data_IF_571673648819
#
_entry.id   IF_571673648819
#
_cell.length_a   1.000
_cell.length_b   1.000
_cell.length_c   1.000
_cell.angle_alpha   90.00
_cell.angle_beta   90.00
_cell.angle_gamma   90.00
#
_symmetry.space_group_name_H-M   'P 1'
#
loop_
_entity.id
_entity.type
_entity.pdbx_description
1 polymer ?
#
# COMPACT_ATOMS: atom_id res chain seq x y z
N UNK A 1 17.17 -92.39 4.99
CA UNK A 1 17.76 -91.51 6.13
C UNK A 1 17.59 -89.88 6.13
N UNK A 2 16.92 -89.04 5.59
CA UNK A 2 17.23 -87.84 4.59
C UNK A 2 16.77 -86.97 6.04
N UNK A 3 17.99 -85.78 5.66
CA UNK A 3 17.71 -84.92 6.64
C UNK A 3 17.33 -83.85 6.06
N UNK A 4 16.81 -83.28 6.29
CA UNK A 4 16.28 -82.23 5.47
C UNK A 4 16.59 -80.44 6.50
N UNK A 5 17.97 -79.88 6.09
CA UNK A 5 17.83 -79.04 7.18
C UNK A 5 17.02 -77.66 6.42
N UNK A 6 15.96 -76.93 7.30
CA UNK A 6 15.62 -75.53 7.03
C UNK A 6 16.58 -74.26 7.28
N UNK A 7 16.44 -74.18 5.85
CA UNK A 7 17.50 -72.61 5.86
C UNK A 7 16.80 -71.56 5.95
N UNK A 8 17.29 -71.15 7.32
CA UNK A 8 16.38 -69.76 8.02
C UNK A 8 17.09 -68.70 7.29
N UNK A 9 16.14 -68.02 6.51
CA UNK A 9 16.29 -66.87 6.00
C UNK A 9 15.43 -65.42 6.61
N UNK A 10 15.53 -66.14 7.84
CA UNK A 10 15.12 -64.40 8.97
C UNK A 10 15.92 -63.57 9.12
N UNK A 11 17.57 -64.13 9.35
CA UNK A 11 17.99 -62.44 10.12
C UNK A 11 18.79 -61.74 8.14
N UNK A 12 18.36 -62.29 7.58
CA UNK A 12 19.03 -61.44 6.08
C UNK A 12 17.79 -60.30 5.64
N UNK A 13 16.62 -60.94 6.01
CA UNK A 13 15.42 -59.84 5.64
C UNK A 13 15.62 -58.84 6.66
N UNK A 14 15.49 -58.90 8.02
CA UNK A 14 16.10 -58.00 9.31
C UNK A 14 17.03 -57.28 8.70
N UNK A 15 18.09 -57.71 8.33
CA UNK A 15 19.20 -56.40 7.89
C UNK A 15 18.93 -55.56 6.80
N UNK A 16 17.89 -56.52 5.41
CA UNK A 16 17.65 -55.48 4.75
C UNK A 16 16.76 -54.47 4.84
N UNK A 17 15.72 -54.95 5.83
CA UNK A 17 14.72 -53.85 6.93
C UNK A 17 15.33 -52.49 7.22
N UNK A 18 16.87 -52.81 8.16
CA UNK A 18 17.34 -52.12 8.83
C UNK A 18 17.72 -50.86 8.03
N UNK A 19 18.59 -51.56 7.11
CA UNK A 19 18.90 -50.63 6.13
C UNK A 19 18.39 -49.53 5.30
N UNK A 20 17.17 -49.89 5.07
CA UNK A 20 15.89 -49.58 4.57
C UNK A 20 15.85 -47.86 5.07
N UNK A 21 15.61 -47.96 6.22
CA UNK A 21 15.61 -47.10 7.73
C UNK A 21 16.82 -46.06 7.65
N UNK A 22 18.01 -46.75 7.27
CA UNK A 22 19.30 -45.62 7.48
C UNK A 22 19.44 -44.21 6.39
N UNK A 23 18.96 -45.05 5.18
CA UNK A 23 19.18 -44.38 3.95
C UNK A 23 17.65 -42.72 3.60
N UNK A 24 16.79 -42.61 5.05
CA UNK A 24 15.44 -41.38 4.63
C UNK A 24 16.76 -39.82 4.62
N UNK A 25 17.15 -39.58 3.80
CA UNK A 25 17.56 -38.15 3.56
C UNK A 25 16.56 -37.10 4.58
N UNK A 26 17.22 -36.90 5.65
CA UNK A 26 16.15 -35.90 7.05
C UNK A 26 16.67 -34.50 6.00
N UNK A 27 15.66 -33.78 5.50
CA UNK A 27 15.82 -32.45 5.33
C UNK A 27 16.34 -31.65 6.14
N UNK A 28 17.53 -31.49 6.41
CA UNK A 28 17.68 -30.42 7.72
C UNK A 28 17.81 -29.21 6.58
N UNK A 29 16.27 -28.13 7.37
CA UNK A 29 16.68 -26.92 7.09
C UNK A 29 17.96 -26.19 7.36
N UNK A 30 18.92 -25.84 5.99
CA UNK A 30 19.89 -24.97 6.68
C UNK A 30 19.90 -24.16 7.71
N UNK A 31 20.95 -24.41 8.55
CA UNK A 31 20.71 -22.75 9.86
C UNK A 31 20.60 -21.31 9.10
N UNK A 32 21.30 -20.71 8.05
CA UNK A 32 20.89 -19.86 7.71
C UNK A 32 19.83 -19.51 6.86
N UNK A 33 18.81 -20.68 6.59
CA UNK A 33 17.53 -20.30 6.27
C UNK A 33 16.59 -20.13 7.60
N UNK A 34 17.12 -21.09 8.97
CA UNK A 34 16.60 -20.93 10.08
C UNK A 34 16.45 -19.53 10.79
N UNK A 35 18.14 -19.02 10.71
CA UNK A 35 18.11 -17.26 11.26
C UNK A 35 17.65 -16.64 10.81
N UNK A 36 17.52 -16.95 8.99
CA UNK A 36 16.64 -15.89 8.10
C UNK A 36 15.30 -16.04 8.42
N UNK A 37 14.75 -16.86 9.07
CA UNK A 37 12.91 -17.00 9.21
C UNK A 37 13.05 -16.28 11.04
N UNK A 38 14.00 -16.30 11.77
CA UNK A 38 14.41 -15.71 13.25
C UNK A 38 14.50 -14.46 12.64
N UNK A 39 15.17 -13.55 11.32
CA UNK A 39 15.46 -12.40 11.82
C UNK A 39 14.49 -11.82 11.17
N UNK A 40 13.38 -12.04 10.58
CA UNK A 40 11.96 -11.54 10.17
C UNK A 40 11.00 -11.37 11.43
N UNK A 41 10.96 -9.66 11.94
CA UNK A 41 9.83 -9.12 12.49
C UNK A 41 9.06 -10.48 12.85
N UNK A 42 8.55 -10.45 13.78
CA UNK A 42 7.43 -11.59 14.39
C UNK A 42 6.09 -10.52 14.56
N UNK A 43 5.32 -10.60 13.42
CA UNK A 43 3.79 -9.71 13.52
C UNK A 43 3.66 -8.91 12.06
N UNK A 44 5.35 -8.79 11.30
CA UNK A 44 5.11 -8.53 10.51
C UNK A 44 5.77 -8.88 8.77
N UNK A 45 4.78 -8.97 7.81
CA UNK A 45 5.33 -9.45 6.55
C UNK A 45 5.59 -8.17 5.46
N UNK A 46 6.50 -8.88 4.71
CA UNK A 46 6.65 -7.96 3.77
C UNK A 46 6.31 -8.37 2.23
N UNK A 47 6.06 -7.43 1.16
CA UNK A 47 5.85 -7.60 -0.05
C UNK A 47 7.02 -6.41 -0.80
N UNK A 48 7.21 -6.35 -1.53
CA UNK A 48 8.33 -6.01 -2.49
C UNK A 48 7.62 -5.88 -4.22
N UNK A 49 7.61 -4.72 -4.35
CA UNK A 49 6.54 -4.25 -5.79
C UNK A 49 5.45 -4.68 -6.14
N UNK A 50 4.86 -4.04 -5.09
CA UNK A 50 3.43 -4.06 -4.16
C UNK A 50 2.47 -3.36 -5.72
N UNK A 51 1.00 -3.81 -6.08
CA UNK A 51 0.31 -3.49 -6.70
C UNK A 51 -1.33 -3.75 -6.40
N UNK A 52 -2.17 -2.68 -5.99
CA UNK A 52 -3.47 -3.15 -5.06
C UNK A 52 -4.19 -2.47 -5.55
N UNK A 53 -4.94 -2.87 -6.18
CA UNK A 53 -6.71 -2.41 -7.08
C UNK A 53 -7.76 -2.20 -5.89
N UNK A 54 -8.27 -1.07 -6.11
CA UNK A 54 -9.66 -0.96 -5.41
C UNK A 54 -10.99 -0.98 -6.79
N UNK A 55 -11.57 -1.95 -6.08
CA UNK A 55 -12.66 -2.10 -7.58
C UNK A 55 -14.25 -1.84 -6.22
N UNK A 56 -15.45 -1.32 -6.85
CA UNK A 56 -16.43 -1.32 -6.63
C UNK A 56 -17.29 -1.41 -8.01
N UNK A 57 -18.62 -2.57 -7.40
CA UNK A 57 -19.36 -2.53 -8.87
C UNK A 57 -19.10 -3.39 -9.83
N UNK A 58 -17.71 -4.26 -9.65
CA UNK A 58 -16.93 -4.46 -10.63
C UNK A 58 -15.75 -3.46 -11.68
N UNK A 59 -15.44 -2.13 -11.04
CA UNK A 59 -14.56 -1.65 -11.84
C UNK A 59 -13.95 -1.28 -10.78
N UNK A 60 -12.60 -0.72 -11.42
CA UNK A 60 -11.40 -0.16 -10.90
C UNK A 60 -11.69 1.27 -10.70
N UNK A 61 -11.26 1.62 -9.65
CA UNK A 61 -11.70 2.81 -8.76
C UNK A 61 -10.21 3.57 -8.18
N UNK A 62 -9.11 3.03 -7.88
CA UNK A 62 -7.93 3.13 -7.53
C UNK A 62 -7.43 2.09 -8.06
N UNK A 63 -5.86 2.62 -7.98
CA UNK A 63 -4.62 1.47 -8.26
C UNK A 63 -3.60 2.41 -7.25
N UNK A 64 -3.49 1.25 -6.15
CA UNK A 64 -1.65 1.82 -5.39
C UNK A 64 -1.01 0.75 -5.75
N UNK A 65 0.35 1.55 -5.63
CA UNK A 65 1.50 0.92 -6.34
C UNK A 65 2.69 1.44 -5.46
N UNK A 66 3.66 -0.18 -4.68
CA UNK A 66 4.42 0.66 -4.03
C UNK A 66 5.70 -0.40 -4.34
N UNK A 67 7.03 0.54 -4.38
CA UNK A 67 8.34 -0.58 -3.99
C UNK A 67 8.06 -1.65 -2.92
N UNK A 68 8.08 -1.45 -2.07
CA UNK A 68 7.62 -1.96 -0.38
C UNK A 68 6.68 -1.67 0.47
N UNK A 69 5.91 -2.98 0.37
CA UNK A 69 4.66 -3.04 1.42
C UNK A 69 4.77 -3.74 2.92
N UNK A 70 4.62 -3.19 4.19
CA UNK A 70 4.80 -3.95 5.68
C UNK A 70 3.53 -3.90 5.99
N UNK A 71 3.19 -5.17 5.99
CA UNK A 71 1.98 -5.54 7.16
C UNK A 71 1.73 -5.96 8.75
N UNK A 72 1.74 -4.77 9.42
CA UNK A 72 1.63 -5.09 10.27
C UNK A 72 0.13 -5.48 11.32
N UNK A 73 0.63 -6.63 11.87
CA UNK A 73 -0.06 -7.57 12.55
C UNK A 73 -0.22 -6.98 14.26
N UNK A 74 -0.50 -5.74 14.62
CA UNK A 74 -0.68 -5.12 15.54
C UNK A 74 -1.96 -5.57 16.13
N UNK A 75 -2.29 -4.75 17.47
CA UNK A 75 -3.94 -4.51 17.93
C UNK A 75 -4.94 -3.98 16.99
N UNK A 76 -4.09 -2.51 16.34
CA UNK A 76 -4.65 -2.38 14.98
C UNK A 76 -4.02 -2.29 14.06
N UNK A 77 -4.26 -3.71 13.17
CA UNK A 77 -3.80 -4.22 12.25
C UNK A 77 -3.55 -2.69 11.21
N UNK A 78 -2.11 -2.40 10.27
CA UNK A 78 -1.91 -1.78 9.30
C UNK A 78 -1.51 -1.95 8.59
N UNK A 79 -0.98 -1.52 7.41
CA UNK A 79 -0.47 -1.37 6.03
C UNK A 79 0.56 -0.29 6.11
N UNK A 80 2.25 -0.34 5.95
CA UNK A 80 2.51 0.78 5.60
C UNK A 80 3.53 0.70 4.44
N UNK A 81 3.70 1.54 3.76
CA UNK A 81 4.70 1.85 2.67
C UNK A 81 5.57 3.10 2.79
N UNK A 82 7.02 2.41 3.43
CA UNK A 82 7.97 3.25 4.37
C UNK A 82 8.83 3.67 2.71
N UNK A 83 8.62 3.56 1.36
CA UNK A 83 9.54 3.87 0.56
C UNK A 83 8.93 4.97 -0.35
N UNK A 84 7.73 4.60 -0.63
CA UNK A 84 7.16 5.13 -1.53
C UNK A 84 5.61 4.69 -1.84
N UNK A 85 4.46 5.85 -1.95
CA UNK A 85 3.31 5.42 -2.65
C UNK A 85 2.83 5.88 -3.90
N UNK A 86 2.29 5.72 -4.66
CA UNK A 86 1.46 5.85 -5.75
C UNK A 86 0.21 5.51 -6.55
N UNK A 87 -0.59 6.95 -6.43
CA UNK A 87 -2.23 5.95 -6.57
C UNK A 87 -2.63 6.49 -7.70
N UNK A 88 -3.39 5.90 -8.69
CA UNK A 88 -3.69 6.40 -10.45
C UNK A 88 -5.45 5.96 -9.88
N UNK A 89 -6.29 7.00 -9.97
CA UNK A 89 -7.45 6.74 -9.95
C UNK A 89 -8.19 6.89 -11.26
N UNK A 90 -9.11 6.02 -11.12
CA UNK A 90 -10.07 5.96 -12.58
C UNK A 90 -11.60 6.89 -12.18
N UNK A 91 -12.15 7.43 -13.59
CA UNK A 91 -13.15 7.77 -13.46
C UNK A 91 -13.83 6.71 -13.55
N UNK A 92 -15.30 7.00 -14.40
CA UNK A 92 -16.30 5.68 -14.68
C UNK A 92 -16.09 5.27 -15.38
N UNK A 93 -15.45 5.58 -16.78
CA UNK A 93 -15.43 5.05 -17.92
C UNK A 93 -14.00 4.00 -18.24
N UNK A 94 -13.30 4.23 -16.77
CA UNK A 94 -11.70 3.03 -16.33
C UNK A 94 -11.21 3.91 -17.23
N UNK A 95 -10.88 5.84 -16.89
CA UNK A 95 -9.49 6.32 -17.35
C UNK A 95 -9.09 6.91 -16.06
N UNK A 96 -7.99 6.96 -16.02
CA UNK A 96 -7.08 7.92 -15.19
C UNK A 96 -7.23 9.36 -15.20
N UNK A 97 -7.94 9.81 -14.26
CA UNK A 97 -8.41 11.55 -14.36
C UNK A 97 -7.52 11.72 -13.26
N UNK A 98 -7.02 11.39 -12.14
CA UNK A 98 -6.09 11.54 -11.16
C UNK A 98 -4.52 10.91 -10.55
N UNK A 99 -4.10 11.50 -10.47
CA UNK A 99 -2.70 10.19 -9.87
C UNK A 99 -2.24 11.33 -8.08
N UNK A 100 -1.93 10.39 -7.74
CA UNK A 100 -1.16 10.95 -6.06
C UNK A 100 0.47 10.07 -5.98
N UNK A 101 1.33 10.93 -5.50
CA UNK A 101 2.50 10.69 -4.54
C UNK A 101 2.76 10.78 -3.77
N UNK A 102 3.84 10.02 -3.00
CA UNK A 102 4.31 10.52 -1.67
C UNK A 102 5.62 9.51 -1.25
N UNK A 103 6.08 10.10 -0.18
CA UNK A 103 7.19 9.33 0.21
C UNK A 103 6.69 8.20 0.98
N UNK A 104 6.10 8.32 1.81
CA UNK A 104 5.55 7.66 2.86
C UNK A 104 4.12 7.60 2.96
N UNK A 105 3.57 6.40 3.41
CA UNK A 105 2.24 5.83 3.00
C UNK A 105 1.66 5.02 4.62
N UNK A 106 0.77 5.06 5.02
CA UNK A 106 0.17 4.11 5.79
C UNK A 106 -1.53 4.05 5.41
N UNK A 107 -1.72 2.53 5.78
CA UNK A 107 -3.31 2.67 5.45
C UNK A 107 -4.08 1.54 6.54
N UNK A 108 -4.90 2.17 7.10
CA UNK A 108 -5.74 1.32 8.37
C UNK A 108 -7.08 0.75 7.49
N UNK A 109 -7.11 -0.48 7.65
CA UNK A 109 -8.11 -1.15 7.02
C UNK A 109 -9.29 -0.56 7.74
N UNK A 110 -9.57 -0.69 9.02
CA UNK A 110 -10.64 -0.47 9.60
C UNK A 110 -11.67 0.68 9.85
N UNK A 111 -10.37 1.38 9.35
CA UNK A 111 -10.70 2.89 9.05
C UNK A 111 -10.96 3.39 7.38
N UNK A 112 -10.58 2.54 6.28
CA UNK A 112 -10.59 2.31 4.80
C UNK A 112 -10.46 4.18 4.71
N UNK A 113 -8.82 4.75 5.20
CA UNK A 113 -8.37 5.69 5.18
C UNK A 113 -6.75 5.42 4.94
N UNK A 114 -6.07 6.10 4.09
CA UNK A 114 -4.69 6.24 3.71
C UNK A 114 -4.21 7.31 4.53
N UNK A 115 -3.49 7.24 5.64
CA UNK A 115 -2.25 8.48 5.63
C UNK A 115 -1.38 8.45 4.81
N UNK A 116 -0.87 10.03 4.12
CA UNK A 116 0.48 9.98 3.25
C UNK A 116 1.24 11.14 3.95
N UNK A 117 2.16 11.18 3.69
CA UNK A 117 3.26 12.05 4.21
C UNK A 117 4.13 12.53 3.82
N UNK A 118 5.10 12.97 3.51
CA UNK A 118 6.35 13.93 2.65
C UNK A 118 6.42 13.91 1.13
N UNK A 119 6.38 15.10 0.72
CA UNK A 119 6.14 15.56 -0.77
C UNK A 119 4.97 14.81 -0.94
N UNK A 120 3.88 14.89 -0.49
CA UNK A 120 2.61 14.90 -1.15
C UNK A 120 2.43 15.81 -2.14
N UNK A 121 1.91 15.15 -3.39
CA UNK A 121 2.02 15.76 -4.63
C UNK A 121 0.14 14.83 -4.99
N UNK A 122 -0.85 15.63 -5.12
CA UNK A 122 -2.09 15.29 -6.05
C UNK A 122 -2.06 16.09 -6.98
N UNK A 123 -2.69 15.10 -9.09
CA UNK A 123 -2.49 16.04 -9.59
C UNK A 123 -3.28 15.32 -10.75
N UNK A 124 -4.24 16.15 -11.44
CA UNK A 124 -5.65 15.82 -12.51
C UNK A 124 -5.03 15.72 -13.78
N UNK A 125 -5.75 15.26 -14.75
CA UNK A 125 -6.02 15.46 -16.13
C UNK A 125 -6.05 17.04 -16.43
N UNK A 126 -6.61 17.72 -15.81
CA UNK A 126 -7.10 19.51 -15.82
C UNK A 126 -5.62 20.33 -15.76
N UNK A 127 -4.75 19.45 -15.31
CA UNK A 127 -3.65 20.41 -14.63
C UNK A 127 -3.42 20.75 -13.73
N UNK A 128 -4.05 21.08 -12.46
CA UNK A 128 -4.43 21.04 -11.28
C UNK A 128 -3.47 20.48 -10.55
N UNK A 129 -2.30 20.82 -9.60
CA UNK A 129 -1.77 19.92 -8.68
C UNK A 129 -1.81 20.70 -6.97
N UNK A 130 -2.15 19.77 -6.32
CA UNK A 130 -1.76 19.91 -4.81
C UNK A 130 -0.70 19.57 -4.26
N UNK A 131 -0.08 20.26 -3.22
CA UNK A 131 0.83 19.99 -2.50
C UNK A 131 0.94 20.33 -0.82
N UNK A 132 1.44 19.12 -0.13
CA UNK A 132 1.27 19.05 1.37
C UNK A 132 2.39 18.59 1.63
N UNK A 133 2.54 18.76 2.48
CA UNK A 133 3.56 17.63 3.35
C UNK A 133 2.79 15.99 4.33
N UNK A 134 1.19 16.26 4.28
CA UNK A 134 0.47 15.03 4.96
C UNK A 134 -0.93 15.75 4.22
N UNK A 135 -1.39 14.50 3.97
CA UNK A 135 -2.87 14.00 3.23
C UNK A 135 -3.44 13.24 3.71
N UNK A 136 -4.68 13.00 3.77
CA UNK A 136 -5.45 11.76 4.02
C UNK A 136 -6.61 11.50 2.70
N UNK A 137 -6.43 10.18 2.77
CA UNK A 137 -7.75 10.04 1.51
C UNK A 137 -8.49 8.70 2.48
N UNK A 138 -9.79 9.29 2.41
CA UNK A 138 -10.67 8.63 3.12
C UNK A 138 -11.91 8.16 1.95
N UNK A 139 -12.02 7.29 1.86
CA UNK A 139 -13.26 6.45 0.99
C UNK A 139 -14.69 6.41 1.04
N UNK A 140 -14.86 6.69 2.51
CA UNK A 140 -16.23 7.12 3.51
C UNK A 140 -16.57 8.65 2.95
N UNK A 141 -15.48 9.53 2.78
CA UNK A 141 -16.24 10.70 2.71
C UNK A 141 -16.23 10.86 1.60
N UNK A 142 -17.44 10.64 0.69
CA UNK A 142 -17.92 10.94 -0.56
C UNK A 142 -17.77 12.11 -0.78
N UNK A 143 -17.13 13.10 -1.90
CA UNK A 143 -16.91 14.12 -2.28
C UNK A 143 -15.90 15.30 -1.82
N UNK A 144 -15.37 14.62 -0.42
CA UNK A 144 -14.41 15.18 0.36
C UNK A 144 -12.89 14.14 0.77
N UNK A 145 -12.86 13.27 -0.41
CA UNK A 145 -12.10 12.05 -0.05
C UNK A 145 -10.88 12.41 0.22
N UNK A 146 -10.34 13.49 -0.15
CA UNK A 146 -8.78 14.00 -0.11
C UNK A 146 -9.26 14.82 1.22
N UNK A 147 -8.58 15.26 2.30
CA UNK A 147 -8.52 16.03 3.56
C UNK A 147 -7.19 16.23 3.88
N UNK A 148 -6.51 17.09 4.71
CA UNK A 148 -5.84 17.55 5.33
C UNK A 148 -5.84 18.97 6.15
N UNK A 149 -5.43 19.65 7.49
CA UNK A 149 -5.01 20.39 8.21
C UNK A 149 -3.84 21.22 7.95
N UNK A 150 -3.10 20.31 7.05
CA UNK A 150 -1.60 20.93 6.98
C UNK A 150 -1.99 22.52 6.17
N UNK A 151 -0.68 23.21 5.86
CA UNK A 151 -0.45 23.83 4.93
C UNK A 151 -0.63 22.88 3.27
N UNK A 152 -1.39 23.40 2.74
CA UNK A 152 -1.03 23.40 1.00
C UNK A 152 -1.12 24.12 0.09
N UNK A 153 -0.93 23.95 -0.75
CA UNK A 153 -0.85 24.64 -2.45
C UNK A 153 -1.07 24.10 -3.45
N UNK A 154 -1.80 24.62 -4.39
CA UNK A 154 -2.65 24.34 -5.26
C UNK A 154 -2.41 25.10 -6.34
N UNK A 155 -1.39 24.55 -7.67
CA UNK A 155 -1.01 25.19 -8.91
C UNK A 155 -1.98 24.54 -9.72
N UNK A 156 -3.16 25.77 -10.52
CA UNK A 156 -3.72 25.59 -11.69
C UNK A 156 -2.76 26.09 -12.85
N UNK A 157 -3.21 26.07 -14.20
CA UNK A 157 -3.00 26.61 -15.16
C UNK A 157 -2.35 28.21 -15.43
N UNK A 158 -3.78 29.17 -14.48
CA UNK A 158 -3.11 30.51 -14.28
C UNK A 158 -2.91 30.71 -12.59
N UNK A 159 -3.42 30.62 -12.06
CA UNK A 159 -3.33 30.69 -10.52
C UNK A 159 -2.73 29.74 -9.71
N UNK A 160 -2.06 30.34 -8.67
CA UNK A 160 -1.49 29.44 -7.49
C UNK A 160 -2.30 29.41 -6.35
N UNK A 161 -2.90 28.77 -5.28
CA UNK A 161 -3.31 29.04 -3.67
C UNK A 161 -3.20 28.55 -2.88
N UNK A 162 -2.89 29.19 -1.90
CA UNK A 162 -2.21 28.63 -0.88
C UNK A 162 -3.09 28.47 0.33
N UNK A 163 -2.70 27.41 1.92
CA UNK A 163 -3.62 28.19 2.66
C UNK A 163 -3.34 27.03 3.55
N UNK A 164 -3.95 27.06 4.54
CA UNK A 164 -4.19 25.77 6.14
C UNK A 164 -5.58 25.42 6.00
N UNK A 165 -5.28 23.92 5.52
CA UNK A 165 -6.73 23.49 5.74
C UNK A 165 -7.27 23.14 4.45
N UNK A 166 -7.77 21.78 4.06
CA UNK A 166 -8.03 21.38 2.92
C UNK A 166 -8.64 20.17 2.63
N UNK A 167 -9.78 20.33 1.69
CA UNK A 167 -10.69 19.12 1.64
C UNK A 167 -11.13 19.22 -0.22
N UNK A 168 -11.25 17.89 -0.70
CA UNK A 168 -11.55 17.99 -2.14
C UNK A 168 -11.81 16.26 -2.51
N UNK A 169 -13.22 16.77 -3.61
CA UNK A 169 -13.58 15.41 -4.20
C UNK A 169 -11.53 14.69 -4.78
N UNK A 170 -12.06 13.08 -5.23
CA UNK A 170 -10.86 12.14 -5.73
C UNK A 170 -10.56 12.74 -7.07
N UNK A 171 -11.39 13.75 -7.81
CA UNK A 171 -11.09 14.10 -9.43
C UNK A 171 -10.63 15.72 -8.72
N UNK A 172 -10.31 16.10 -7.73
CA UNK A 172 -9.69 17.47 -7.77
C UNK A 172 -11.00 18.65 -8.39
N UNK A 173 -11.76 18.38 -8.68
CA UNK A 173 -12.83 19.13 -9.44
C UNK A 173 -13.53 20.35 -8.18
N UNK A 174 -13.68 19.81 -7.30
CA UNK A 174 -14.28 20.18 -5.94
C UNK A 174 -13.62 20.76 -5.02
N UNK A 175 -13.27 21.48 -4.15
CA UNK A 175 -11.98 21.53 -3.62
C UNK A 175 -12.43 23.11 -2.40
N UNK A 176 -12.02 23.23 -1.48
CA UNK A 176 -12.21 24.21 -0.63
C UNK A 176 -10.61 24.19 0.59
N UNK A 177 -10.10 25.31 0.84
CA UNK A 177 -8.95 25.67 1.50
C UNK A 177 -9.64 26.40 2.50
N UNK A 178 -9.25 26.09 3.50
CA UNK A 178 -10.01 26.65 4.90
C UNK A 178 -9.83 28.04 5.44
N UNK A 179 -8.55 28.08 5.59
CA UNK A 179 -7.41 29.19 5.74
C UNK A 179 -6.76 29.96 4.55
N UNK A 180 -7.49 30.06 3.49
CA UNK A 180 -6.44 30.66 2.28
C UNK A 180 -5.72 31.92 2.90
N UNK A 181 -4.22 31.52 2.49
CA UNK A 181 -3.21 32.65 2.44
C UNK A 181 -2.97 33.16 0.58
N UNK A 182 -2.30 34.16 0.72
CA UNK A 182 -1.82 34.90 -0.35
C UNK A 182 -2.78 36.18 -0.88
N UNK A 183 -1.99 36.88 -1.64
CA UNK A 183 -2.95 37.81 -2.87
C UNK A 183 -3.39 37.86 -3.78
N UNK A 184 -5.09 38.11 -3.91
CA UNK A 184 -5.76 37.99 -5.04
C UNK A 184 -5.98 39.32 -5.44
N UNK A 185 -5.41 38.99 -7.16
CA UNK A 185 -5.62 40.71 -7.56
C UNK A 185 -7.41 40.74 -8.07
N UNK A 186 -8.07 41.61 -7.93
CA UNK A 186 -9.15 41.78 -8.34
C UNK A 186 -9.63 42.41 -9.50
N UNK A 187 -10.18 42.16 -10.39
CA UNK A 187 -10.66 43.57 -11.43
C UNK A 187 -11.52 44.52 -11.04
N UNK A 188 -10.73 45.97 -11.17
CA UNK A 188 -10.94 47.07 -10.87
C UNK A 188 -12.61 47.30 -10.85
N UNK A 189 -13.25 46.85 -11.87
CA UNK A 189 -14.97 46.60 -11.79
C UNK A 189 -15.42 46.11 -10.92
N UNK A 190 -14.92 45.39 -10.26
CA UNK A 190 -15.37 44.60 -8.67
C UNK A 190 -15.44 45.61 -7.92
N UNK A 191 -14.92 46.61 -7.50
CA UNK A 191 -14.82 47.86 -6.40
C UNK A 191 -16.22 48.55 -6.41
N UNK A 192 -16.85 48.44 -5.40
CA UNK A 192 -18.03 49.60 -5.13
C UNK A 192 -17.51 51.03 -5.40
N UNK A 193 -17.86 52.02 -6.13
CA UNK A 193 -17.85 53.11 -6.03
C UNK A 193 -17.97 53.84 -5.35
#
# INVERSE_FOLDING_TARGET
>A
MNLHHPFTTKPLAALLVGCFFITLPACENSEKEMMALTSRRIGVEEANGVSINYTLGGKIKSKLSAPLMLRHQDTIPYIEFPKSIHGDFYNDQMVIETKLDAKYGRYIESQSNIFMKDSVRVFNNNGDTLYSSELYWDRNHVGKEFHTDKAVSIRGKANTREGVGFEASQDLHNWVIYKPSGITTLPTSQFPQ
#
